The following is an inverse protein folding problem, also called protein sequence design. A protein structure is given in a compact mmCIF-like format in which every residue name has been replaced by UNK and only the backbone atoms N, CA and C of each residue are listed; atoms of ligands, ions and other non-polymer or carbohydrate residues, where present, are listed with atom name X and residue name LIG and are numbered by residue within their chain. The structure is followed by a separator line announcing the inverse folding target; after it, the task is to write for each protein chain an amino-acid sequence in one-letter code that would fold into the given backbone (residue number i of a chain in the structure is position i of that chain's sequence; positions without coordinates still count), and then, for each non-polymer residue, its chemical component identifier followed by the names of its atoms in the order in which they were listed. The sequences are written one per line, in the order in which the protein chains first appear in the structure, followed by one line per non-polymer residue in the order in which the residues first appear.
data_IF_004747882219
#
_entry.id   IF_004747882219
#
_cell.length_a   1.000
_cell.length_b   1.000
_cell.length_c   1.000
_cell.angle_alpha   90.00
_cell.angle_beta   90.00
_cell.angle_gamma   90.00
#
_symmetry.space_group_name_H-M   'P 1'
#
loop_
_entity.id
_entity.type
_entity.pdbx_description
1 polymer ?
#
# COMPACT_ATOMS: atom_id res chain seq x y z
N UNK A 1 1.67 8.61 19.52
CA UNK A 1 1.85 8.90 18.05
C UNK A 1 1.74 7.54 17.83
N UNK A 2 1.78 6.74 16.48
CA UNK A 2 1.66 5.25 16.59
C UNK A 2 2.91 4.41 16.76
N UNK A 3 4.53 5.25 16.39
CA UNK A 3 5.28 4.61 16.70
C UNK A 3 6.32 4.61 18.32
N UNK A 4 5.45 5.22 18.99
CA UNK A 4 5.38 5.18 20.51
C UNK A 4 4.67 3.88 20.65
N UNK A 5 3.72 3.36 20.63
CA UNK A 5 2.69 2.28 20.84
C UNK A 5 3.26 1.61 19.86
N UNK A 6 3.35 1.23 18.84
CA UNK A 6 3.91 -0.18 17.97
C UNK A 6 4.95 -0.07 17.53
N UNK A 7 6.08 0.94 17.68
CA UNK A 7 7.28 0.78 16.98
C UNK A 7 7.59 1.51 15.57
N UNK A 8 8.85 1.15 14.64
CA UNK A 8 9.00 1.89 13.44
C UNK A 8 8.28 0.67 12.58
N UNK A 9 7.96 1.62 11.50
CA UNK A 9 6.77 0.83 11.07
C UNK A 9 7.55 0.26 9.65
N UNK A 10 7.92 -1.08 9.12
CA UNK A 10 8.64 -1.37 8.12
C UNK A 10 7.16 -1.81 7.25
N UNK A 11 6.33 -1.12 6.67
CA UNK A 11 5.11 -1.75 5.72
C UNK A 11 5.72 -2.52 4.68
N UNK A 12 6.76 -2.27 3.98
CA UNK A 12 7.10 -3.83 2.88
C UNK A 12 7.40 -5.01 3.17
N UNK A 13 8.14 -4.93 4.42
CA UNK A 13 8.39 -6.53 5.06
C UNK A 13 7.34 -7.14 6.13
N UNK A 14 6.24 -6.30 6.59
CA UNK A 14 5.60 -6.80 7.21
C UNK A 14 4.48 -7.50 5.85
N UNK A 15 4.44 -6.88 4.66
CA UNK A 15 3.99 -7.89 3.26
C UNK A 15 4.79 -8.65 2.48
N UNK A 16 5.92 -8.71 2.91
CA UNK A 16 6.49 -9.76 1.77
C UNK A 16 6.37 -11.26 2.16
N UNK A 17 5.28 -11.89 2.98
CA UNK A 17 5.34 -13.04 2.87
C UNK A 17 3.73 -13.36 2.03
N UNK A 18 3.47 -12.23 1.57
CA UNK A 18 2.37 -12.21 0.68
C UNK A 18 2.46 -12.42 -0.89
N UNK A 19 1.72 -13.02 -1.56
CA UNK A 19 1.90 -12.95 -2.85
C UNK A 19 1.04 -11.57 -3.73
N UNK A 20 1.89 -10.62 -3.80
CA UNK A 20 1.72 -9.68 -4.27
C UNK A 20 2.25 -9.23 -5.74
N UNK A 21 1.43 -9.28 -6.89
CA UNK A 21 1.91 -8.76 -8.09
C UNK A 21 1.54 -7.61 -8.26
N UNK A 22 1.25 -7.01 -9.82
CA UNK A 22 0.47 -6.04 -10.07
C UNK A 22 -1.01 -5.17 -10.19
N UNK A 23 -1.67 -6.50 -10.42
CA UNK A 23 -2.90 -6.95 -10.80
C UNK A 23 -3.50 -6.77 -9.01
N UNK A 24 -2.48 -7.38 -7.82
CA UNK A 24 -3.23 -7.26 -6.54
C UNK A 24 -2.83 -5.61 -6.00
N UNK A 25 -1.80 -5.06 -6.43
CA UNK A 25 -1.60 -3.88 -6.01
C UNK A 25 -2.56 -2.76 -6.28
N UNK A 26 -2.92 -3.23 -8.42
CA UNK A 26 -3.99 -2.09 -8.14
C UNK A 26 -5.48 -2.94 -8.17
N UNK A 27 -5.85 -3.32 -7.20
CA UNK A 27 -6.68 -3.76 -7.33
C UNK A 27 -7.16 -3.10 -5.90
N UNK A 28 -5.82 -3.39 -5.02
CA UNK A 28 -5.85 -2.79 -3.69
C UNK A 28 -6.50 -1.35 -3.75
N UNK A 29 -5.17 -0.41 -4.74
CA UNK A 29 -5.65 1.36 -4.90
C UNK A 29 -7.14 1.17 -5.57
N UNK A 30 -7.50 0.87 -5.87
CA UNK A 30 -8.92 0.41 -6.87
C UNK A 30 -9.91 0.87 -5.99
N UNK A 31 -9.76 -0.31 -4.83
CA UNK A 31 -10.36 -0.08 -3.61
C UNK A 31 -10.32 1.17 -2.82
N UNK A 32 -9.02 1.36 -2.66
CA UNK A 32 -8.78 2.79 -1.85
C UNK A 32 -9.07 4.02 -2.65
N UNK A 33 -9.09 3.93 -4.11
CA UNK A 33 -10.05 5.19 -4.59
C UNK A 33 -11.35 5.58 -4.29
N UNK A 34 -11.70 3.57 -4.61
CA UNK A 34 -13.42 4.08 -4.39
C UNK A 34 -14.02 4.77 -2.71
N UNK A 35 -12.89 3.91 -1.79
CA UNK A 35 -13.75 4.11 -0.48
C UNK A 35 -13.01 5.52 0.07
N UNK A 36 -11.94 6.44 -0.84
CA UNK A 36 -11.54 7.73 -1.06
C UNK A 36 -13.00 8.66 -1.48
N UNK A 37 -13.53 7.90 -2.50
CA UNK A 37 -14.41 8.83 -2.94
C UNK A 37 -15.93 9.34 -2.40
N UNK A 38 -15.85 7.99 -0.51
CA UNK A 38 -17.11 7.98 -0.17
C UNK A 38 -17.13 9.00 1.00
N UNK A 39 -16.21 9.44 0.91
CA UNK A 39 -15.40 10.20 2.29
C UNK A 39 -15.47 11.81 1.93
N UNK A 40 -16.19 12.60 3.09
CA UNK A 40 -15.95 14.21 2.81
C UNK A 40 -15.15 14.90 2.31
N UNK A 41 -14.05 14.88 1.92
CA UNK A 41 -12.89 14.89 1.81
C UNK A 41 -13.19 15.99 0.80
N UNK A 42 -12.03 17.07 1.03
CA UNK A 42 -12.06 18.05 -0.30
C UNK A 42 -11.18 17.67 -0.87
N UNK A 43 -11.45 17.98 -2.39
CA UNK A 43 -10.92 17.22 -3.65
C UNK A 43 -9.50 16.98 -3.63
N UNK A 44 -8.89 18.11 -3.62
CA UNK A 44 -7.47 18.36 -3.39
C UNK A 44 -6.68 16.96 -2.14
N UNK A 45 -7.00 17.31 -1.43
CA UNK A 45 -6.80 16.24 -0.10
C UNK A 45 -7.51 14.66 -0.34
N UNK A 46 -8.05 14.35 -1.42
CA UNK A 46 -8.49 12.97 -1.66
C UNK A 46 -7.98 12.26 -2.33
N UNK A 47 -7.23 13.51 -3.88
CA UNK A 47 -6.44 13.16 -4.67
C UNK A 47 -4.60 12.99 -4.45
N UNK A 48 -4.31 13.72 -3.31
CA UNK A 48 -3.50 13.40 -2.46
C UNK A 48 -3.39 12.41 -1.66
N UNK A 49 -3.86 11.73 -1.33
CA UNK A 49 -4.22 10.66 -0.24
C UNK A 49 -3.90 9.39 -1.36
N UNK A 50 -4.93 9.66 -2.24
CA UNK A 50 -4.49 8.38 -3.56
C UNK A 50 -3.15 8.26 -4.33
N UNK A 51 -2.44 9.49 -4.09
CA UNK A 51 -1.09 9.66 -4.70
C UNK A 51 -0.02 9.18 -3.28
N UNK A 52 -0.39 9.65 -2.65
CA UNK A 52 0.38 9.02 -1.16
C UNK A 52 0.34 7.01 -1.04
N UNK A 53 -0.57 6.97 -1.11
CA UNK A 53 -1.15 5.64 -0.79
C UNK A 53 -0.31 4.86 -2.12
N UNK A 54 0.10 5.16 -3.04
CA UNK A 54 0.65 4.39 -4.41
C UNK A 54 2.04 4.13 -4.15
N UNK A 55 2.54 5.19 -3.35
CA UNK A 55 3.95 4.76 -2.57
C UNK A 55 4.31 4.07 -1.93
N UNK A 56 3.87 3.54 -0.60
CA UNK A 56 3.99 2.19 -0.26
C UNK A 56 3.46 1.11 -0.59
N UNK A 57 2.16 1.16 -1.81
CA UNK A 57 1.83 -0.28 -2.27
C UNK A 57 2.34 -0.62 -3.18
N UNK A 58 3.55 0.35 -4.53
CA UNK A 58 4.30 0.03 -5.18
C UNK A 58 5.77 -0.55 -4.63
N UNK A 59 6.41 0.11 -3.52
CA UNK A 59 7.36 -0.79 -2.39
C UNK A 59 6.79 -2.25 -1.76
N UNK A 60 5.49 -2.40 -1.74
CA UNK A 60 4.90 -3.85 -1.14
C UNK A 60 5.33 -4.59 -2.29
N UNK A 61 4.59 -4.71 -3.69
CA UNK A 61 4.74 -5.01 -4.73
C UNK A 61 6.36 -5.62 -4.84
N UNK A 62 7.22 -4.70 -5.31
CA UNK A 62 8.56 -5.06 -5.28
C UNK A 62 9.45 -6.05 -4.56
N UNK A 63 9.06 -5.46 -3.01
CA UNK A 63 9.27 -6.42 -1.64
C UNK A 63 8.91 -8.15 -1.96
N UNK A 64 7.39 -7.94 -2.41
CA UNK A 64 6.89 -9.55 -2.29
C UNK A 64 7.17 -9.92 -3.97
N UNK A 65 7.51 -9.83 -4.82
CA UNK A 65 7.86 -9.77 -6.30
C UNK A 65 9.42 -10.73 -5.90
N UNK A 66 10.48 -9.77 -5.26
CA UNK A 66 11.91 -10.02 -4.98
C UNK A 66 11.87 -11.45 -3.81
N UNK A 67 10.86 -11.31 -3.01
CA UNK A 67 10.70 -12.79 -2.01
C UNK A 67 10.09 -14.03 -3.02
N UNK A 68 9.52 -13.61 -3.94
CA UNK A 68 8.73 -14.81 -4.21
C UNK A 68 10.37 -15.22 -5.28
N UNK A 69 10.49 -14.42 -6.11
CA UNK A 69 11.64 -15.27 -6.69
C UNK A 69 12.51 -15.47 -6.44
N UNK A 70 12.94 -15.40 -4.90
CA UNK A 70 14.32 -15.93 -4.07
C UNK A 70 13.35 -17.38 -3.75
N UNK A 71 12.18 -17.59 -3.63
CA UNK A 71 11.50 -19.05 -3.13
C UNK A 71 11.48 -19.98 -4.14
N UNK A 72 11.65 -19.46 -5.21
CA UNK A 72 11.03 -20.41 -6.51
C UNK A 72 12.60 -21.23 -7.18
#
# INVERSE_FOLDING_TARGET
RYAEKYGSIHIPGAHQHLAIGDAERDAWLLCMEQAIARQPYAPAFAEYLLRQLRVPAERIRQICEIRQQQQS
#
